data_IF_051600461502
#
_entry.id   IF_051600461502
#
_cell.length_a   1.000
_cell.length_b   1.000
_cell.length_c   1.000
_cell.angle_alpha   90.00
_cell.angle_beta   90.00
_cell.angle_gamma   90.00
#
_symmetry.space_group_name_H-M   'P 1'
#
loop_
_entity.id
_entity.type
_entity.pdbx_description
1 polymer ?
#
# COMPACT_ATOMS: atom_id res chain seq x y z
N UNK A 1 -7.44 -6.38 1.55
CA UNK A 1 -7.67 -7.72 2.37
C UNK A 1 -6.63 -7.55 3.99
N UNK A 2 -7.48 -7.78 5.13
CA UNK A 2 -6.65 -7.40 6.22
C UNK A 2 -5.83 -8.60 6.43
N UNK A 3 -4.57 -8.25 7.34
CA UNK A 3 -3.83 -8.78 7.53
C UNK A 3 -3.43 -8.81 9.24
N UNK A 4 -3.95 -10.18 9.41
CA UNK A 4 -3.34 -10.83 11.15
C UNK A 4 -2.11 -10.09 11.57
N UNK A 5 -2.07 -9.65 12.49
CA UNK A 5 -1.26 -8.74 13.36
C UNK A 5 0.61 -9.11 13.46
N UNK A 6 0.18 -10.66 13.50
CA UNK A 6 1.13 -11.77 13.51
C UNK A 6 1.83 -11.49 12.07
N UNK A 7 1.29 -11.58 10.93
CA UNK A 7 1.47 -11.79 9.63
C UNK A 7 1.93 -10.48 9.22
N UNK A 8 1.01 -9.36 9.65
CA UNK A 8 1.59 -8.24 9.34
C UNK A 8 2.90 -7.57 10.03
N UNK A 9 3.56 -8.56 11.43
CA UNK A 9 4.48 -7.77 12.10
C UNK A 9 5.49 -9.15 11.09
N UNK A 10 5.38 -10.44 10.56
CA UNK A 10 6.62 -11.08 10.51
C UNK A 10 6.77 -10.46 8.82
N UNK A 11 6.02 -9.85 8.47
CA UNK A 11 6.34 -9.03 7.23
C UNK A 11 6.85 -7.47 7.33
N UNK A 12 7.24 -6.90 8.35
CA UNK A 12 7.85 -5.56 8.81
C UNK A 12 9.25 -6.28 9.23
N UNK A 13 9.08 -7.13 10.16
CA UNK A 13 10.16 -8.07 10.59
C UNK A 13 11.40 -8.46 9.19
N UNK A 14 10.76 -8.68 8.52
CA UNK A 14 11.38 -8.79 7.24
C UNK A 14 12.02 -7.88 6.44
N UNK A 15 10.93 -6.72 6.37
CA UNK A 15 11.42 -5.02 5.72
C UNK A 15 12.65 -4.46 6.67
N UNK A 16 12.28 -5.01 8.31
CA UNK A 16 13.52 -3.88 9.10
C UNK A 16 14.86 -4.77 8.56
N UNK A 17 15.05 -5.92 8.43
CA UNK A 17 16.11 -6.31 8.75
C UNK A 17 16.58 -6.06 6.86
N UNK A 18 16.03 -6.00 5.64
CA UNK A 18 16.33 -5.06 4.69
C UNK A 18 17.00 -3.76 4.91
N UNK A 19 16.00 -2.91 5.43
CA UNK A 19 16.48 -1.64 5.52
C UNK A 19 17.41 -1.43 6.43
N UNK A 20 17.69 -2.44 7.53
CA UNK A 20 18.74 -2.09 8.23
C UNK A 20 20.21 -2.48 7.26
N UNK A 21 19.96 -3.76 6.23
CA UNK A 21 21.46 -3.68 5.57
C UNK A 21 21.65 -2.47 4.98
N UNK A 22 20.71 -1.66 3.91
CA UNK A 22 20.82 -0.48 3.13
C UNK A 22 21.15 0.68 4.16
N UNK A 23 20.89 0.87 5.30
CA UNK A 23 21.36 1.71 6.47
C UNK A 23 22.69 1.88 6.51
N UNK A 24 23.09 0.84 7.13
CA UNK A 24 24.33 0.49 7.09
C UNK A 24 25.64 0.74 5.93
N UNK A 25 25.01 0.47 4.58
CA UNK A 25 25.55 1.17 3.58
C UNK A 25 25.47 2.55 3.71
N UNK A 26 24.92 3.73 4.30
CA UNK A 26 24.69 4.59 4.29
C UNK A 26 23.53 5.03 3.07
N UNK A 27 22.54 4.07 2.54
CA UNK A 27 21.59 3.94 1.50
C UNK A 27 20.19 4.08 2.20
N UNK A 28 19.79 5.13 1.88
CA UNK A 28 18.19 5.24 2.47
C UNK A 28 17.32 4.27 1.15
N UNK A 29 16.26 3.92 1.48
CA UNK A 29 15.52 3.48 -0.17
C UNK A 29 14.38 4.69 -0.51
N UNK A 30 14.24 5.34 0.69
CA UNK A 30 13.43 6.66 -0.22
C UNK A 30 11.79 6.72 -0.89
N UNK A 31 11.22 5.52 -0.75
CA UNK A 31 9.90 5.43 -1.39
C UNK A 31 9.45 3.97 -1.03
N UNK A 32 9.22 3.61 0.44
CA UNK A 32 9.07 2.33 0.48
C UNK A 32 7.28 2.24 1.10
N UNK A 33 6.89 1.51 0.14
CA UNK A 33 5.15 1.94 0.27
C UNK A 33 4.98 -0.02 -0.14
N UNK A 34 3.50 -0.16 0.14
CA UNK A 34 3.05 -1.73 0.18
C UNK A 34 3.33 -2.19 -1.38
N UNK A 35 3.19 -1.80 -2.95
CA UNK A 35 3.78 -2.32 -4.12
C UNK A 35 4.85 -2.28 -3.98
N UNK A 36 5.78 -1.76 -3.07
CA UNK A 36 7.54 -2.17 -3.39
C UNK A 36 7.82 -3.17 -2.34
N UNK A 37 6.94 -3.89 -1.19
CA UNK A 37 6.76 -5.11 -0.44
C UNK A 37 6.03 -6.34 -1.08
N UNK A 38 7.07 -7.09 -1.00
CA UNK A 38 6.81 -8.61 -2.32
C UNK A 38 6.75 -9.64 -1.33
N UNK A 39 6.06 -10.36 -0.88
CA UNK A 39 5.44 -11.51 -0.32
C UNK A 39 6.12 -12.82 -1.47
N UNK A 40 7.30 -13.47 -0.99
CA UNK A 40 7.37 -14.70 -1.50
C UNK A 40 6.74 -16.35 -0.86
N UNK A 41 5.83 -17.15 -2.03
CA UNK A 41 5.30 -18.22 -1.35
C UNK A 41 6.09 -18.66 -0.66
N UNK A 42 7.18 -18.39 -0.39
CA UNK A 42 8.01 -18.91 1.17
C UNK A 42 7.39 -18.70 2.45
N UNK A 43 6.50 -17.12 2.48
CA UNK A 43 5.95 -16.42 3.62
C UNK A 43 6.83 -15.46 3.99
N UNK A 44 8.39 -15.45 3.09
CA UNK A 44 9.04 -14.39 3.27
C UNK A 44 8.89 -12.70 2.62
N UNK A 45 8.69 -11.74 3.37
CA UNK A 45 8.89 -10.37 2.83
C UNK A 45 10.11 -9.83 2.46
N UNK A 46 10.12 -9.36 0.76
CA UNK A 46 11.32 -8.24 0.44
C UNK A 46 10.75 -6.88 -0.09
N UNK A 47 12.00 -6.40 0.27
CA UNK A 47 11.56 -5.04 -0.37
C UNK A 47 12.10 -5.05 -1.75
N UNK A 48 11.59 -4.48 -2.68
CA UNK A 48 11.65 -4.46 -4.08
C UNK A 48 11.83 -2.79 -4.81
N UNK A 49 12.41 -2.88 -6.01
CA UNK A 49 12.44 -1.30 -6.71
C UNK A 49 13.14 -0.65 -5.91
N UNK A 50 14.43 -0.45 -6.24
CA UNK A 50 15.69 0.64 -5.43
C UNK A 50 15.61 1.86 -6.48
N UNK A 51 14.74 1.98 -7.36
CA UNK A 51 15.14 3.25 -8.20
C UNK A 51 14.41 4.77 -7.63
N UNK A 52 14.23 4.49 -6.21
CA UNK A 52 14.39 6.06 -5.35
C UNK A 52 15.67 6.13 -4.12
N UNK A 53 16.13 4.89 -4.51
CA UNK A 53 16.93 4.63 -3.33
C UNK A 53 17.99 5.71 -3.49
N UNK A 54 19.04 6.16 -2.49
CA UNK A 54 19.92 6.75 -2.70
C UNK A 54 21.01 7.08 -1.63
N UNK A 55 22.45 7.21 -1.77
CA UNK A 55 23.31 7.13 -0.70
C UNK A 55 23.30 8.73 0.39
N UNK A 56 23.17 8.54 1.25
CA UNK A 56 23.10 9.64 2.25
C UNK A 56 24.45 10.72 1.53
N UNK A 57 25.15 10.52 1.21
CA UNK A 57 26.21 11.20 1.34
C UNK A 57 25.77 11.81 -0.52
N UNK A 58 25.47 11.37 -0.97
CA UNK A 58 24.82 12.08 -2.72
C UNK A 58 23.81 12.08 -2.88
N UNK A 59 22.87 13.13 -1.80
CA UNK A 59 21.51 12.94 -2.39
C UNK A 59 20.89 13.85 -4.01
N UNK A 60 19.82 12.71 -4.00
CA UNK A 60 19.36 13.73 -5.64
C UNK A 60 18.80 15.00 -5.40
N UNK A 61 18.71 16.02 -6.43
CA UNK A 61 18.24 17.43 -6.15
C UNK A 61 16.76 17.38 -6.25
N UNK A 62 15.80 16.20 -6.52
CA UNK A 62 14.66 15.73 -6.67
C UNK A 62 14.54 14.62 -6.32
N UNK A 63 13.42 14.11 -4.68
CA UNK A 63 13.05 13.04 -3.95
C UNK A 63 11.92 12.76 -5.03
N UNK A 64 11.99 11.01 -5.73
CA UNK A 64 10.97 10.70 -6.10
C UNK A 64 9.95 9.52 -4.94
N UNK A 65 9.14 10.38 -4.36
CA UNK A 65 8.32 9.63 -3.46
C UNK A 65 7.27 9.67 -3.62
N UNK A 66 6.07 8.39 -2.99
CA UNK A 66 5.19 8.40 -3.30
C UNK A 66 4.15 8.99 -1.43
N UNK A 67 3.42 10.25 -2.02
CA UNK A 67 3.43 10.91 -0.78
C UNK A 67 2.67 10.57 0.84
N UNK A 68 1.64 9.78 0.31
CA UNK A 68 1.28 8.89 1.40
C UNK A 68 1.85 7.74 2.01
N UNK A 69 2.82 7.26 1.77
CA UNK A 69 3.46 6.65 2.45
C UNK A 69 4.81 7.49 2.70
N UNK A 70 5.43 8.73 2.21
CA UNK A 70 6.59 9.81 2.86
C UNK A 70 6.22 10.12 4.15
N UNK A 71 7.31 10.45 4.69
CA UNK A 71 7.28 10.38 5.90
C UNK A 71 6.77 12.51 6.03
N UNK A 72 6.84 12.87 6.81
CA UNK A 72 6.51 14.43 7.01
C UNK A 72 7.20 15.25 6.91
N UNK A 73 8.71 14.98 7.72
CA UNK A 73 9.99 15.65 7.04
C UNK A 73 10.40 15.94 5.70
N UNK A 74 10.35 14.49 5.08
CA UNK A 74 10.57 14.80 3.63
C UNK A 74 9.78 15.27 3.04
N UNK A 75 8.44 15.52 3.46
CA UNK A 75 7.66 16.09 2.59
C UNK A 75 7.65 17.77 2.77
N UNK A 76 8.05 18.23 3.42
CA UNK A 76 8.05 19.72 4.36
C UNK A 76 9.54 19.90 3.70
N UNK A 77 10.63 19.17 4.49
CA UNK A 77 11.97 19.80 4.12
C UNK A 77 12.90 19.17 3.26
N UNK A 78 12.24 18.71 2.64
CA UNK A 78 13.04 17.31 1.56
C UNK A 78 14.21 16.80 2.00
N UNK A 79 13.78 15.98 3.58
CA UNK A 79 14.99 15.81 4.02
C UNK A 79 14.52 13.98 4.57
N UNK A 80 15.46 13.22 3.91
CA UNK A 80 15.17 11.86 3.84
C UNK A 80 16.38 11.30 4.79
N UNK A 81 15.93 10.37 5.60
CA UNK A 81 16.90 9.95 6.53
C UNK A 81 16.26 8.26 6.92
N UNK A 82 17.30 7.70 7.44
CA UNK A 82 17.11 5.99 7.38
C UNK A 82 15.30 6.08 8.21
N UNK A 83 15.51 7.44 9.17
CA UNK A 83 13.81 7.60 10.06
C UNK A 83 13.07 7.55 9.58
N UNK A 84 13.37 8.22 8.30
CA UNK A 84 12.09 8.52 7.03
C UNK A 84 11.56 7.25 6.05
N UNK A 85 12.93 6.47 6.43
CA UNK A 85 12.21 5.03 5.84
C UNK A 85 11.03 4.29 6.93
N UNK A 86 11.42 3.97 8.36
CA UNK A 86 10.86 3.47 9.38
C UNK A 86 9.32 4.20 9.56
N UNK A 87 8.99 5.52 9.23
CA UNK A 87 7.49 6.15 8.90
C UNK A 87 6.92 5.59 7.48
N UNK A 88 7.62 5.40 6.49
CA UNK A 88 6.85 4.50 5.60
C UNK A 88 6.66 3.63 5.64
N UNK A 89 7.47 2.42 6.62
CA UNK A 89 7.22 0.91 6.98
C UNK A 89 5.91 0.73 7.68
N UNK A 90 6.10 1.98 8.47
CA UNK A 90 5.02 2.02 9.55
C UNK A 90 3.69 2.69 9.17
N UNK A 91 3.94 3.59 8.21
CA UNK A 91 2.25 3.25 7.55
C UNK A 91 2.29 2.32 6.62
N UNK A 92 2.69 1.38 6.10
CA UNK A 92 2.58 0.29 5.21
C UNK A 92 2.02 -0.82 6.35
N UNK A 93 2.79 -0.70 7.54
CA UNK A 93 1.93 -1.75 8.95
C UNK A 93 0.66 -1.28 9.19
N UNK A 94 0.30 0.01 9.06
CA UNK A 94 -1.18 0.36 9.60
C UNK A 94 -1.89 0.26 8.43
N UNK A 95 -1.65 0.08 7.44
CA UNK A 95 -2.14 -0.05 6.39
C UNK A 95 -2.68 -1.37 6.15
N UNK A 96 -2.23 -2.52 6.64
CA UNK A 96 -2.00 -4.07 6.34
C UNK A 96 -2.81 -4.44 7.58
N UNK A 97 -2.85 -3.39 8.96
CA UNK A 97 -3.51 -3.93 10.21
C UNK A 97 -4.94 -3.79 9.80
N UNK A 98 -5.60 -2.50 9.16
CA UNK A 98 -6.51 -1.63 9.12
C UNK A 98 -7.37 -2.38 7.74
N UNK A 99 -6.37 -3.16 6.80
CA UNK A 99 -7.03 -2.99 5.50
C UNK A 99 -7.51 -2.78 4.64
N UNK A 100 -7.15 -1.02 4.64
CA UNK A 100 -7.28 -0.13 4.15
C UNK A 100 -6.49 0.91 3.82
N UNK A 101 -6.34 1.86 3.50
CA UNK A 101 -5.40 2.72 3.29
C UNK A 101 -5.51 3.75 4.63
N UNK A 102 -4.34 4.17 5.54
CA UNK A 102 -4.35 5.31 6.90
C UNK A 102 -5.42 6.91 6.63
N UNK A 103 -5.43 6.64 5.18
CA UNK A 103 -6.07 7.87 4.90
C UNK A 103 -7.25 7.60 4.27
N UNK A 104 -8.21 6.57 4.12
CA UNK A 104 -8.76 6.64 3.59
C UNK A 104 -10.53 6.87 4.15
N UNK A 105 -10.60 7.25 5.68
CA UNK A 105 -12.24 7.90 6.20
C UNK A 105 -11.42 9.29 6.48
N UNK A 106 -10.57 10.19 6.41
CA UNK A 106 -10.24 11.52 5.76
C UNK A 106 -9.45 11.75 4.53
N UNK A 107 -9.86 11.22 3.77
CA UNK A 107 -9.42 11.71 2.23
C UNK A 107 -8.63 13.31 2.40
N UNK A 108 -7.26 13.33 2.26
CA UNK A 108 -6.80 14.30 2.34
C UNK A 108 -6.82 15.24 0.66
N UNK A 109 -7.58 16.43 0.79
CA UNK A 109 -7.87 17.64 -0.43
C UNK A 109 -6.89 17.92 -0.90
N UNK A 110 -5.71 18.46 -0.50
CA UNK A 110 -4.07 19.20 -1.04
C UNK A 110 -3.30 18.21 0.29
N UNK A 111 -2.01 18.87 -0.53
CA UNK A 111 -0.79 18.49 0.25
C UNK A 111 -0.83 18.92 2.15
N UNK A 112 -1.70 20.48 2.45
CA UNK A 112 -0.78 20.74 3.76
C UNK A 112 -2.19 20.12 4.39
N UNK A 113 -3.83 19.66 3.88
CA UNK A 113 -4.29 18.30 4.46
C UNK A 113 -3.78 17.37 4.93
N UNK A 114 -2.99 16.60 3.92
CA UNK A 114 -2.14 15.51 3.90
C UNK A 114 -1.26 15.68 5.18
N UNK A 115 -0.01 16.71 5.32
CA UNK A 115 0.75 17.25 6.27
C UNK A 115 0.20 16.85 7.61
N UNK A 116 -1.43 17.67 8.18
CA UNK A 116 -1.87 17.96 8.71
C UNK A 116 -2.56 16.58 9.20
N UNK A 117 -3.20 15.74 8.77
CA UNK A 117 -3.42 14.29 8.86
C UNK A 117 -2.41 13.40 9.27
N UNK A 118 -1.10 13.45 8.69
CA UNK A 118 0.06 12.75 8.97
C UNK A 118 0.31 12.61 10.17
N UNK A 119 0.58 14.35 10.69
CA UNK A 119 1.03 14.59 12.07
C UNK A 119 -0.37 14.00 13.09
N UNK A 120 -1.50 13.72 12.75
CA UNK A 120 -2.35 13.73 13.77
C UNK A 120 -2.16 12.58 13.93
N UNK A 121 -1.96 11.22 13.02
CA UNK A 121 -2.14 10.01 12.61
C UNK A 121 -1.83 8.97 13.55
N UNK A 122 -0.37 8.89 14.72
CA UNK A 122 -0.40 8.60 15.65
C UNK A 122 -1.50 8.47 16.74
N UNK A 123 -1.83 9.65 17.09
CA UNK A 123 -3.11 9.96 18.27
C UNK A 123 -4.52 9.50 17.98
N UNK A 124 -5.23 9.11 16.15
CA UNK A 124 -5.80 8.51 15.79
C UNK A 124 -5.89 7.39 15.23
N UNK A 125 -5.04 6.09 15.57
CA UNK A 125 -4.87 4.76 15.19
C UNK A 125 -6.03 3.94 15.94
N UNK A 126 -6.82 4.65 17.18
CA UNK A 126 -7.78 4.20 17.22
C UNK A 126 -8.67 4.00 16.45
N UNK A 127 -9.26 5.15 15.38
CA UNK A 127 -10.47 5.37 15.19
C UNK A 127 -10.32 4.35 13.29
N UNK A 128 -9.05 3.84 12.92
CA UNK A 128 -8.36 3.58 11.99
C UNK A 128 -8.38 1.79 12.31
N UNK A 129 -7.20 1.88 13.60
CA UNK A 129 -7.33 0.18 13.51
C UNK A 129 -8.31 -0.67 14.62
N UNK A 130 -8.35 -2.19 14.48
CA UNK A 130 -9.95 -3.10 14.94
C UNK A 130 -9.31 -3.40 16.22
N UNK A 131 -10.20 -3.04 16.68
CA UNK A 131 -10.42 -3.53 18.35
C UNK A 131 -8.96 -4.30 18.66
N UNK A 132 -8.98 -5.67 18.14
CA UNK A 132 -7.86 -6.69 18.35
C UNK A 132 -6.47 -5.81 18.38
N UNK A 133 -6.31 -5.13 17.26
CA UNK A 133 -5.03 -4.49 17.52
C UNK A 133 -5.06 -3.48 18.64
N UNK A 134 -5.97 -2.27 19.03
CA UNK A 134 -6.02 -1.41 19.51
C UNK A 134 -6.29 -1.92 21.04
N UNK A 135 -6.72 -3.29 21.47
CA UNK A 135 -6.15 -3.63 22.83
C UNK A 135 -5.13 -3.80 23.15
N UNK A 136 -4.02 -3.93 22.01
CA UNK A 136 -3.07 -4.39 22.22
C UNK A 136 -1.53 -3.56 22.40
N UNK A 137 -1.01 -2.99 23.49
CA UNK A 137 -0.35 -1.60 24.09
C UNK A 137 1.07 -1.71 23.20
N UNK A 138 1.60 -2.80 23.55
CA UNK A 138 2.97 -3.01 22.82
C UNK A 138 2.95 -2.51 21.03
N UNK A 139 1.93 -3.57 20.67
CA UNK A 139 1.64 -2.93 19.13
C UNK A 139 1.44 -1.66 18.85
N UNK A 140 0.89 -1.14 19.55
CA UNK A 140 0.24 0.56 19.31
C UNK A 140 1.42 0.99 19.51
N UNK A 141 1.79 1.18 20.59
CA UNK A 141 2.87 1.75 20.84
C UNK A 141 4.09 1.40 19.21
N UNK A 142 4.27 0.43 19.18
CA UNK A 142 4.95 0.31 18.08
C UNK A 142 5.17 1.23 16.67
N UNK A 143 3.18 1.14 16.50
CA UNK A 143 2.81 1.92 15.18
C UNK A 143 3.07 3.20 15.48
N UNK A 144 2.40 3.90 16.80
CA UNK A 144 2.97 5.11 16.96
C UNK A 144 4.27 6.09 16.65
N UNK A 145 5.19 5.04 17.41
CA UNK A 145 6.74 4.98 17.42
C UNK A 145 7.33 5.12 16.01
N UNK A 146 7.13 4.09 14.81
CA UNK A 146 6.97 4.38 13.50
C UNK A 146 6.58 5.86 12.83
N UNK A 147 5.59 5.78 13.62
CA UNK A 147 5.30 6.90 12.51
C UNK A 147 5.00 8.68 13.02
N UNK A 148 5.78 8.91 13.91
CA UNK A 148 5.95 9.48 14.91
C UNK A 148 6.47 10.80 13.92
N UNK A 149 5.67 12.00 14.19
CA UNK A 149 6.01 12.87 13.17
C UNK A 149 7.62 14.02 13.34
N UNK A 150 7.67 13.86 14.09
CA UNK A 150 9.30 14.15 14.90
C UNK A 150 10.15 12.75 14.71
N UNK A 151 11.31 12.79 13.87
CA UNK A 151 11.81 11.64 13.40
C UNK A 151 12.42 11.08 14.59
N UNK A 152 12.76 12.17 15.32
CA UNK A 152 13.21 11.19 16.54
C UNK A 152 13.24 10.98 17.75
N UNK A 153 11.56 11.39 17.82
CA UNK A 153 10.32 10.23 18.76
C UNK A 153 10.58 8.79 17.88
N UNK A 154 11.00 8.46 17.05
CA UNK A 154 10.79 7.00 16.53
C UNK A 154 12.14 6.14 16.94
N UNK A 155 12.26 5.30 16.27
CA UNK A 155 13.25 4.18 16.79
C UNK A 155 14.41 4.88 16.09
N UNK A 156 15.82 4.81 16.95
CA UNK A 156 16.50 5.10 15.88
C UNK A 156 17.33 4.71 14.66
N UNK A 157 16.99 3.31 14.50
CA UNK A 157 17.92 2.55 13.70
C UNK A 157 16.29 1.41 13.06
N UNK A 158 16.36 0.91 11.80
CA UNK A 158 15.89 -0.52 11.61
C UNK A 158 16.09 -1.51 12.69
N UNK A 159 17.22 -1.71 12.88
CA UNK A 159 17.68 -2.58 13.71
C UNK A 159 16.97 -2.46 15.38
N UNK A 160 17.30 -1.68 15.77
CA UNK A 160 16.90 -1.29 16.80
C UNK A 160 15.06 -1.40 16.98
N UNK A 161 14.49 -0.53 15.68
CA UNK A 161 12.75 -1.13 15.50
C UNK A 161 12.54 -2.59 15.94
N UNK A 162 13.44 -3.14 15.53
CA UNK A 162 13.75 -5.30 15.50
C UNK A 162 13.60 -5.45 16.61
N UNK A 163 15.03 -5.07 17.53
CA UNK A 163 15.29 -5.59 18.78
C UNK A 163 15.53 -5.30 19.56
N UNK A 164 15.16 -4.27 19.84
CA UNK A 164 14.66 -3.84 21.24
C UNK A 164 13.57 -4.02 22.08
N UNK A 165 13.37 -4.14 23.25
CA UNK A 165 12.29 -4.53 24.25
C UNK A 165 10.97 -4.71 23.77
N UNK A 166 10.85 -3.50 23.28
CA UNK A 166 8.99 -2.99 22.51
C UNK A 166 9.71 -2.79 21.11
N UNK A 167 10.45 -3.58 20.29
CA UNK A 167 10.69 -3.49 18.94
C UNK A 167 9.65 -4.60 18.40
N UNK A 168 10.26 -5.19 17.03
CA UNK A 168 9.05 -6.18 16.61
C UNK A 168 9.16 -7.36 16.81
N UNK A 169 10.66 -7.69 16.97
CA UNK A 169 11.27 -9.17 18.02
C UNK A 169 10.29 -9.35 19.23
N UNK A 170 9.99 -8.76 19.80
CA UNK A 170 9.22 -8.72 20.93
C UNK A 170 8.34 -9.09 21.06
N UNK A 171 7.40 -8.35 20.38
CA UNK A 171 5.58 -8.74 19.50
C UNK A 171 5.32 -10.22 19.53
N UNK A 172 6.48 -10.77 18.22
CA UNK A 172 6.68 -11.72 17.78
C UNK A 172 7.23 -12.74 18.76
N UNK A 173 7.78 -12.82 20.23
CA UNK A 173 7.98 -13.50 21.10
C UNK A 173 6.90 -13.57 21.86
N UNK A 174 5.96 -12.31 22.29
CA UNK A 174 4.90 -12.44 22.66
C UNK A 174 3.86 -13.65 22.03
N UNK A 175 3.67 -13.67 20.33
CA UNK A 175 2.33 -14.28 19.84
C UNK A 175 3.15 -15.58 20.09
N UNK A 176 4.54 -16.34 20.09
CA UNK A 176 4.96 -17.49 20.31
C UNK A 176 4.75 -17.90 21.50
N UNK A 177 4.72 -17.41 22.44
CA UNK A 177 4.43 -17.54 23.98
C UNK A 177 3.22 -17.36 24.09
N UNK A 178 2.10 -17.49 23.23
CA UNK A 178 0.69 -17.02 23.52
C UNK A 178 -0.13 -18.23 22.53
N UNK A 179 1.11 -19.25 22.14
CA UNK A 179 0.85 -20.69 20.85
C UNK A 179 -0.10 -19.86 19.35
N UNK A 180 0.20 -18.60 19.25
CA UNK A 180 -0.19 -18.15 18.20
C UNK A 180 0.30 -18.08 17.28
N UNK A 181 1.83 -18.20 17.25
CA UNK A 181 2.94 -17.95 16.37
C UNK A 181 2.80 -19.11 15.38
N UNK A 182 2.31 -19.95 15.45
CA UNK A 182 2.79 -21.19 14.48
C UNK A 182 1.57 -21.37 13.44
N UNK A 183 0.24 -20.77 14.02
CA UNK A 183 -0.68 -20.34 13.21
C UNK A 183 -0.58 -19.67 12.63
N UNK A 184 -0.04 -17.99 11.71
CA UNK A 184 0.46 -17.55 11.53
C UNK A 184 1.40 -17.48 10.55
N UNK A 185 2.59 -18.56 10.76
CA UNK A 185 2.99 -19.06 9.16
C UNK A 185 2.84 -19.64 8.28
N UNK A 186 1.53 -20.90 8.88
CA UNK A 186 0.73 -21.70 8.34
C UNK A 186 -0.25 -20.64 7.55
N UNK A 187 -0.85 -19.68 8.18
CA UNK A 187 -1.73 -18.80 7.82
C UNK A 187 -1.42 -17.56 6.24
N UNK A 188 -0.39 -17.65 6.31
CA UNK A 188 0.57 -16.75 5.15
C UNK A 188 0.64 -17.72 4.31
N UNK A 189 0.65 -19.06 4.40
CA UNK A 189 1.28 -20.01 3.66
C UNK A 189 -0.55 -20.51 2.49
N UNK A 190 -1.68 -20.48 3.79
CA UNK A 190 -2.80 -20.97 3.20
C UNK A 190 -3.53 -19.83 2.56
N UNK A 191 -3.28 -18.19 3.46
CA UNK A 191 -4.21 -17.47 2.14
C UNK A 191 -3.03 -16.85 1.09
N UNK A 192 -1.82 -17.31 0.79
CA UNK A 192 -1.11 -17.51 -0.27
C UNK A 192 -1.76 -18.50 -1.65
N UNK A 193 -2.21 -19.48 -0.60
CA UNK A 193 -3.21 -20.72 -1.66
C UNK A 193 -4.29 -20.28 -1.80
N UNK A 194 -5.39 -20.13 -0.94
CA UNK A 194 -6.37 -19.27 -1.19
C UNK A 194 -6.38 -17.83 -2.69
N UNK A 195 -5.53 -17.20 -2.23
CA UNK A 195 -5.44 -15.97 -3.29
C UNK A 195 -4.95 -16.45 -4.66
N UNK A 196 -4.31 -17.53 -4.81
CA UNK A 196 -4.03 -18.61 -5.82
C UNK A 196 -5.28 -18.49 -6.84
N UNK A 197 -5.97 -19.83 -6.01
CA UNK A 197 -7.21 -20.05 -6.43
C UNK A 197 -8.29 -18.84 -6.91
N UNK A 198 -8.49 -17.96 -6.04
CA UNK A 198 -9.42 -16.65 -7.01
C UNK A 198 -8.60 -16.51 -8.10
N UNK A 199 -6.66 -15.80 -8.55
CA UNK A 199 -6.44 -15.63 -9.07
C UNK A 199 -6.70 -16.48 -10.71
N UNK A 200 -6.39 -17.77 -10.23
CA UNK A 200 -6.90 -19.00 -11.31
C UNK A 200 -8.47 -18.82 -11.80
N UNK A 201 -9.03 -18.69 -10.86
CA UNK A 201 -10.68 -18.96 -10.99
C UNK A 201 -10.93 -17.32 -12.09
N UNK A 202 -10.23 -16.19 -11.62
CA UNK A 202 -10.46 -14.71 -12.82
C UNK A 202 -10.12 -14.97 -13.59
N UNK A 203 -8.52 -15.62 -13.92
CA UNK A 203 -8.02 -16.17 -15.22
C UNK A 203 -9.58 -16.84 -16.37
N UNK A 204 -9.75 -18.02 -15.37
CA UNK A 204 -10.32 -18.87 -16.09
C UNK A 204 -12.06 -17.94 -16.95
N UNK A 205 -12.39 -16.95 -15.56
CA UNK A 205 -13.74 -16.52 -15.87
C UNK A 205 -13.09 -15.43 -17.51
N UNK A 206 -12.29 -14.67 -17.35
CA UNK A 206 -11.74 -13.47 -18.37
C UNK A 206 -11.81 -14.34 -20.05
N UNK A 207 -11.28 -15.69 -19.90
CA UNK A 207 -11.22 -16.45 -20.81
C UNK A 207 -13.11 -16.87 -21.46
N UNK A 208 -13.79 -17.61 -20.50
CA UNK A 208 -14.78 -17.93 -20.89
C UNK A 208 -16.00 -16.25 -21.07
N UNK A 209 -15.07 -15.17 -20.86
CA UNK A 209 -15.88 -14.45 -21.64
C UNK A 209 -15.46 -13.95 -22.85
N UNK A 210 -14.01 -13.50 -23.03
CA UNK A 210 -13.62 -14.12 -24.73
C UNK A 210 -13.76 -14.53 -25.62
N UNK A 211 -14.54 -15.74 -25.02
CA UNK A 211 -14.63 -17.17 -25.94
C UNK A 211 -16.26 -17.03 -26.14
N UNK A 212 -17.07 -16.01 -25.12
CA UNK A 212 -18.44 -16.28 -25.59
C UNK A 212 -18.30 -14.54 -26.60
N UNK A 213 -17.92 -13.80 -26.39
CA UNK A 213 -17.46 -12.50 -27.39
C UNK A 213 -17.11 -12.63 -28.85
N UNK A 214 -15.98 -13.77 -28.93
CA UNK A 214 -15.77 -14.36 -30.29
C UNK A 214 -16.71 -15.24 -30.91
N UNK A 215 -17.62 -15.73 -30.49
CA UNK A 215 -18.80 -16.40 -30.79
C UNK A 215 -19.78 -15.72 -31.06
N UNK A 216 -19.90 -14.52 -31.02
CA UNK A 216 -20.76 -13.13 -31.47
C UNK A 216 -20.95 -12.96 -32.93
N UNK A 217 -19.37 -12.93 -33.23
CA UNK A 217 -19.35 -11.92 -34.84
C UNK A 217 -20.12 -13.07 -35.83
N UNK A 218 -20.27 -14.41 -35.79
CA UNK A 218 -20.46 -15.20 -36.57
C UNK A 218 -21.40 -15.17 -37.30
N UNK A 219 -22.83 -14.86 -37.09
CA UNK A 219 -23.89 -15.09 -38.07
C UNK A 219 -24.92 -14.15 -38.04
N UNK A 220 -24.84 -13.14 -39.25
CA UNK A 220 -25.60 -12.05 -39.56
C UNK A 220 -25.03 -11.50 -40.84
N UNK A 221 -25.39 -12.24 -41.78
CA UNK A 221 -25.26 -11.30 -43.22
C UNK A 221 -26.12 -12.60 -43.99
N UNK A 222 -27.60 -12.22 -44.07
CA UNK A 222 -28.50 -12.67 -45.40
C UNK A 222 -29.78 -11.95 -45.11
N UNK A 223 -29.96 -11.05 -46.35
CA UNK A 223 -31.45 -10.63 -47.22
C UNK A 223 -32.11 -9.61 -46.25
N UNK A 224 -32.70 -8.60 -46.64
CA UNK A 224 -33.72 -8.14 -47.03
C UNK A 224 -34.21 -7.09 -47.95
N UNK A 225 -34.36 -6.85 -49.23
CA UNK A 225 -34.68 -5.92 -49.89
C UNK A 225 -36.37 -5.33 -49.17
N UNK A 226 -36.59 -4.04 -49.62
CA UNK A 226 -37.84 -3.27 -49.19
C UNK A 226 -37.73 -1.83 -49.12
N UNK A 227 -38.49 -1.35 -50.51
CA UNK A 227 -39.25 -0.44 -51.06
C UNK A 227 -40.17 1.07 -49.99
N UNK A 228 -39.81 2.07 -50.98
CA UNK A 228 -40.68 3.02 -50.81
C UNK A 228 -41.14 4.40 -49.29
N UNK A 229 -41.34 5.18 -49.00
CA UNK A 229 -41.83 6.94 -50.34
C UNK A 229 -42.08 7.82 -49.92
N UNK A 230 -41.43 8.94 -50.30
CA UNK A 230 -41.89 10.16 -50.49
C UNK A 230 -42.87 11.12 -49.49
N UNK A 231 -42.79 11.83 -48.28
CA UNK A 231 -42.68 13.04 -49.37
C UNK A 231 -42.18 13.83 -47.82
N UNK A 232 -42.04 15.32 -49.14
CA UNK A 232 -42.61 16.78 -48.12
C UNK A 232 -42.03 17.30 -47.57
N UNK A 233 -40.49 18.15 -48.03
CA UNK A 233 -41.01 19.57 -47.90
C UNK A 233 -41.28 20.38 -47.16
N UNK A 234 -41.32 21.80 -46.43
CA UNK A 234 -40.02 22.82 -46.60
C UNK A 234 -39.97 23.81 -45.63
N UNK A 235 -38.84 24.43 -45.53
CA UNK A 235 -38.96 26.27 -44.98
C UNK A 235 -38.25 26.41 -44.05
N UNK A 236 -37.29 27.33 -44.06
CA UNK A 236 -36.51 28.00 -43.32
C UNK A 236 -35.00 28.65 -43.40
N UNK A 237 -35.09 29.91 -44.41
CA UNK A 237 -34.32 30.67 -44.42
C UNK A 237 -34.53 31.62 -43.34
N UNK A 238 -32.91 32.43 -42.71
CA UNK A 238 -32.02 32.96 -43.08
C UNK A 238 -30.86 33.00 -42.53
N UNK A 239 -30.01 33.91 -42.91
CA UNK A 239 -28.90 35.08 -42.64
C UNK A 239 -28.39 34.66 -41.03
N UNK A 240 -26.90 34.82 -40.80
CA UNK A 240 -26.23 35.82 -40.69
C UNK A 240 -24.84 36.53 -40.52
N UNK A 241 -23.66 36.39 -40.87
CA UNK A 241 -22.71 37.40 -40.13
C UNK A 241 -22.11 37.81 -39.04
N UNK A 242 -21.07 37.42 -38.84
CA UNK A 242 -19.98 38.47 -37.78
C UNK A 242 -19.06 37.50 -37.11
N UNK A 243 -17.79 37.98 -37.72
CA UNK A 243 -16.44 38.16 -37.33
C UNK A 243 -16.24 37.27 -36.12
#
# INVERSE_FOLDING_TARGET
>A
PRLKAGVAMAVVRDCLGALAALHREGVVHGDIKPSNVMLKRTGNAKIVDIGSAFALHAPPPHYMCTPYYAAPELLEHKECTPRSDLASLGYVLIEMLAGQSPFALDAPKNFTDLLRTKRQLQHRLHEILPHEVTCNDMLMNFCRRLIAPDPMQRFPSAEAADLVNEGAAAFHRQLIKSDLAVEYGNEIRVWLEELRELEELDAERAQAEEEREGKGEGKGEGKGEGKGESREEPRGETEGAGA
#
